data_IF_766942111783
#
_entry.id   IF_766942111783
#
_cell.length_a   1.000
_cell.length_b   1.000
_cell.length_c   1.000
_cell.angle_alpha   90.00
_cell.angle_beta   90.00
_cell.angle_gamma   90.00
#
_symmetry.space_group_name_H-M   'P 1'
#
loop_
_entity.id
_entity.type
_entity.pdbx_description
1 polymer ?
#
# COMPACT_ATOMS: atom_id res chain seq x y z
N UNK A 1 -3.29 30.09 10.57
CA UNK A 1 -3.08 28.53 10.81
C UNK A 1 -4.10 28.11 10.73
N UNK A 2 -5.53 28.35 10.90
CA UNK A 2 -6.81 27.76 11.61
C UNK A 2 -7.71 27.04 10.91
N UNK A 3 -7.37 26.63 9.54
CA UNK A 3 -8.26 25.46 9.10
C UNK A 3 -7.13 24.77 7.66
N UNK A 4 -6.03 24.32 7.77
CA UNK A 4 -5.04 24.11 7.09
C UNK A 4 -5.57 22.18 6.66
N UNK A 5 -6.36 22.11 5.31
CA UNK A 5 -7.05 20.71 5.02
C UNK A 5 -5.78 19.40 5.38
N UNK A 6 -4.58 19.71 5.01
CA UNK A 6 -3.48 19.14 4.90
C UNK A 6 -3.38 18.56 6.29
N UNK A 7 -3.01 19.19 7.39
CA UNK A 7 -2.62 19.63 9.08
C UNK A 7 -3.63 18.27 9.36
N UNK A 8 -5.18 18.01 8.58
CA UNK A 8 -6.19 17.41 9.29
C UNK A 8 -5.69 15.71 9.16
N UNK A 9 -4.62 16.08 8.14
CA UNK A 9 -4.30 14.41 7.35
C UNK A 9 -3.28 14.23 7.76
N UNK A 10 -2.36 14.72 8.79
CA UNK A 10 -0.74 14.55 8.52
C UNK A 10 -0.72 13.26 9.52
N UNK A 11 -1.90 12.17 10.10
CA UNK A 11 -1.37 10.99 10.98
C UNK A 11 -2.12 10.22 9.66
N UNK A 12 -3.08 10.51 8.76
CA UNK A 12 -2.95 9.61 7.87
C UNK A 12 -1.63 9.45 6.14
N UNK A 13 -1.05 11.12 5.95
CA UNK A 13 0.11 10.89 5.52
C UNK A 13 0.96 10.28 5.97
N UNK A 14 1.36 10.03 7.32
CA UNK A 14 2.49 10.01 8.05
C UNK A 14 2.30 7.80 8.21
N UNK A 15 1.29 7.74 8.57
CA UNK A 15 1.19 6.29 8.27
C UNK A 15 1.12 5.71 6.63
N UNK A 16 0.76 6.65 5.75
CA UNK A 16 1.15 5.97 4.70
C UNK A 16 1.97 5.89 4.11
N UNK A 17 3.35 7.07 4.63
CA UNK A 17 4.35 7.15 4.44
C UNK A 17 5.08 6.32 4.95
N UNK A 18 4.80 5.30 6.05
CA UNK A 18 5.51 4.71 6.94
C UNK A 18 5.08 3.10 6.47
N UNK A 19 4.00 3.19 5.91
CA UNK A 19 3.64 2.02 4.90
C UNK A 19 3.90 1.62 4.01
N UNK A 20 4.08 2.15 2.79
CA UNK A 20 5.06 2.27 1.96
C UNK A 20 6.45 2.02 1.89
N UNK A 21 7.53 3.30 2.55
CA UNK A 21 8.76 2.58 3.15
C UNK A 21 8.56 1.13 3.43
N UNK A 22 8.17 0.38 4.49
CA UNK A 22 8.33 -1.05 5.10
C UNK A 22 7.91 -1.67 3.60
N UNK A 23 6.77 -1.45 2.88
CA UNK A 23 6.50 -1.73 2.21
C UNK A 23 7.43 -2.27 1.07
N UNK A 24 8.15 -1.11 0.79
CA UNK A 24 9.61 -1.03 -0.29
C UNK A 24 10.69 -2.33 -0.24
N UNK A 25 10.85 -2.45 1.99
CA UNK A 25 11.88 -3.32 2.58
C UNK A 25 11.11 -4.37 1.77
N UNK A 26 10.12 -4.78 2.19
CA UNK A 26 9.08 -6.26 1.99
C UNK A 26 9.32 -6.17 0.36
N UNK A 27 9.23 -5.92 -0.69
CA UNK A 27 9.19 -5.67 -1.58
C UNK A 27 10.61 -6.25 -2.37
N UNK A 28 11.64 -5.01 -2.14
CA UNK A 28 13.33 -5.99 -1.72
C UNK A 28 13.27 -7.49 -1.46
N UNK A 29 12.82 -7.66 -0.50
CA UNK A 29 13.16 -8.82 0.25
C UNK A 29 12.54 -9.67 -0.55
N UNK A 30 11.44 -9.54 -1.24
CA UNK A 30 10.23 -10.75 -1.85
C UNK A 30 10.98 -10.66 -3.21
N UNK A 31 11.25 -9.49 -3.55
CA UNK A 31 12.27 -9.73 -5.20
C UNK A 31 13.65 -10.12 -5.15
N UNK A 32 13.95 -10.71 -3.93
CA UNK A 32 15.16 -11.26 -4.30
C UNK A 32 14.71 -12.52 -4.00
N UNK A 33 13.69 -12.78 -3.02
CA UNK A 33 13.54 -14.22 -3.27
C UNK A 33 13.28 -14.94 -3.75
N UNK A 34 12.23 -14.18 -4.86
CA UNK A 34 11.27 -14.46 -6.25
C UNK A 34 12.37 -14.67 -7.18
N UNK A 35 13.16 -13.40 -7.17
CA UNK A 35 14.34 -13.62 -8.30
C UNK A 35 15.47 -14.92 -8.31
N UNK A 36 15.15 -15.21 -7.01
CA UNK A 36 16.04 -16.58 -6.79
C UNK A 36 15.31 -18.05 -7.46
N UNK A 37 14.19 -17.80 -7.70
CA UNK A 37 13.35 -18.63 -7.90
C UNK A 37 13.17 -19.35 -9.61
N UNK A 38 13.59 -17.82 -10.40
CA UNK A 38 13.19 -17.15 -11.66
C UNK A 38 14.85 -17.56 -12.31
N UNK A 39 15.64 -17.70 -11.58
CA UNK A 39 16.73 -17.60 -12.30
C UNK A 39 17.88 -16.52 -11.55
N UNK A 40 19.22 -16.47 -11.75
CA UNK A 40 20.40 -15.52 -11.47
C UNK A 40 20.49 -14.87 -12.17
N UNK A 41 19.78 -14.08 -13.05
CA UNK A 41 20.16 -12.92 -14.05
C UNK A 41 19.83 -11.60 -13.35
N UNK A 42 21.01 -10.74 -13.84
CA UNK A 42 20.27 -9.41 -12.98
C UNK A 42 19.12 -9.07 -13.91
N UNK A 43 18.75 -8.98 -15.27
CA UNK A 43 17.64 -9.10 -15.89
C UNK A 43 15.98 -8.98 -14.97
N UNK A 44 16.13 -10.86 -14.26
CA UNK A 44 14.98 -11.13 -13.57
C UNK A 44 14.88 -10.71 -12.55
N UNK A 45 16.44 -9.85 -11.95
CA UNK A 45 16.02 -9.08 -10.69
C UNK A 45 15.69 -7.99 -10.74
N UNK A 46 15.71 -7.40 -11.72
CA UNK A 46 15.25 -5.78 -12.35
C UNK A 46 13.81 -5.98 -12.35
N UNK A 47 13.57 -7.02 -13.24
CA UNK A 47 11.97 -6.69 -13.68
C UNK A 47 11.13 -7.05 -12.57
N UNK A 48 11.57 -8.24 -11.52
CA UNK A 48 10.53 -8.59 -10.36
C UNK A 48 10.41 -7.51 -9.70
N UNK A 49 11.57 -7.19 -8.96
CA UNK A 49 11.50 -5.66 -8.43
C UNK A 49 11.10 -4.16 -8.65
N UNK A 50 11.50 -4.14 -10.21
CA UNK A 50 10.48 -2.84 -10.67
C UNK A 50 9.15 -3.27 -10.46
N UNK A 51 8.42 -4.77 -11.10
CA UNK A 51 6.85 -5.05 -11.23
C UNK A 51 6.21 -5.10 -9.50
N UNK A 52 7.05 -5.19 -8.75
CA UNK A 52 7.08 -5.38 -6.70
C UNK A 52 6.56 -3.75 -6.41
N UNK A 53 7.94 -2.84 -6.94
CA UNK A 53 7.73 -1.23 -6.62
C UNK A 53 6.41 -0.67 -7.30
N UNK A 54 6.51 -1.31 -8.86
CA UNK A 54 5.14 -0.34 -9.60
C UNK A 54 3.62 -0.72 -8.91
N UNK A 55 3.60 -2.38 -8.39
CA UNK A 55 2.47 -2.74 -7.47
C UNK A 55 2.69 -2.16 -6.06
N UNK A 56 3.26 -2.24 -5.27
CA UNK A 56 3.72 -1.13 -4.03
C UNK A 56 2.83 0.02 -3.99
N UNK A 57 3.50 1.01 -4.80
CA UNK A 57 2.78 2.60 -5.30
C UNK A 57 1.69 2.73 -6.19
N UNK A 58 1.16 1.54 -6.82
CA UNK A 58 0.02 1.47 -7.34
C UNK A 58 -1.37 1.27 -6.03
N UNK A 59 -0.98 0.21 -5.41
CA UNK A 59 -1.83 0.07 -3.84
C UNK A 59 -1.47 1.22 -2.93
N UNK A 60 -0.42 1.59 -2.66
CA UNK A 60 -0.61 3.05 -2.01
C UNK A 60 -1.34 4.03 -2.22
N UNK A 61 -1.55 4.61 -3.63
CA UNK A 61 -2.31 5.41 -4.30
C UNK A 61 -3.82 4.82 -4.00
N UNK A 62 -4.37 4.00 -4.30
CA UNK A 62 -5.53 2.91 -3.85
C UNK A 62 -6.05 3.64 -2.43
N UNK A 63 -4.91 3.12 -1.72
CA UNK A 63 -5.08 3.27 -0.15
C UNK A 63 -5.42 4.92 -0.09
N UNK A 64 -4.61 5.98 -0.25
CA UNK A 64 -4.70 6.69 -0.51
C UNK A 64 -6.16 7.66 -0.51
N UNK A 65 -6.62 6.90 -1.52
CA UNK A 65 -8.01 7.56 -2.16
C UNK A 65 -8.56 7.28 -1.29
N UNK A 66 -8.68 5.94 -0.73
CA UNK A 66 -9.91 5.74 0.48
C UNK A 66 -9.63 6.01 1.75
N UNK A 67 -8.26 6.41 2.19
CA UNK A 67 -8.06 6.80 3.15
C UNK A 67 -8.40 9.32 3.61
N UNK A 68 -8.25 9.57 2.29
CA UNK A 68 -8.30 10.47 2.52
C UNK A 68 -9.92 11.31 2.40
N UNK A 69 -10.97 10.30 2.48
CA UNK A 69 -11.95 10.75 2.41
C UNK A 69 -12.05 10.27 4.32
N UNK A 70 -11.95 10.03 5.06
CA UNK A 70 -12.29 9.12 6.15
C UNK A 70 -11.45 8.97 7.22
N UNK A 71 -10.36 9.83 7.22
CA UNK A 71 -9.54 9.40 8.56
C UNK A 71 -8.73 10.41 9.36
N UNK A 72 -9.39 10.77 10.48
CA UNK A 72 -9.05 11.80 10.85
C UNK A 72 -8.01 11.40 12.48
N UNK A 73 -8.08 9.83 12.27
CA UNK A 73 -8.03 9.20 13.79
C UNK A 73 -6.26 9.03 13.91
N UNK A 74 -5.92 8.97 15.22
CA UNK A 74 -4.85 8.83 15.61
C UNK A 74 -3.79 7.67 15.20
N UNK A 75 -2.49 7.77 14.80
CA UNK A 75 -2.05 6.72 14.51
C UNK A 75 -1.58 5.78 15.59
N UNK A 76 -1.78 4.38 15.30
CA UNK A 76 -1.62 3.41 16.42
C UNK A 76 -0.71 2.32 15.35
N UNK A 77 0.03 1.35 15.91
CA UNK A 77 0.94 0.23 15.14
C UNK A 77 0.37 -0.74 14.85
N UNK A 78 -1.19 -1.09 15.31
CA UNK A 78 -1.93 -2.16 14.73
C UNK A 78 -2.65 -1.30 13.18
N UNK A 79 -2.52 -0.17 13.63
CA UNK A 79 -3.45 0.73 12.08
C UNK A 79 -2.37 0.31 11.20
N UNK A 80 -0.74 1.03 11.23
CA UNK A 80 0.06 0.67 10.14
C UNK A 80 0.30 -0.34 9.78
N UNK A 81 0.30 -1.79 10.86
CA UNK A 81 -0.16 -2.94 10.60
C UNK A 81 -1.21 -3.23 9.41
N UNK A 82 -2.28 -2.69 9.51
CA UNK A 82 -3.47 -3.54 9.10
C UNK A 82 -3.42 -2.41 7.43
N UNK A 83 -2.57 -1.24 7.41
CA UNK A 83 -2.50 -0.72 6.08
C UNK A 83 -1.40 -1.30 5.92
N UNK A 84 -0.29 -1.70 5.69
CA UNK A 84 0.63 -2.43 5.02
C UNK A 84 -0.34 -3.94 4.77
N UNK A 85 -1.07 -4.56 5.15
CA UNK A 85 -2.10 -5.56 4.71
C UNK A 85 -2.76 -5.27 3.85
N UNK A 86 -3.48 -3.98 4.34
CA UNK A 86 -3.97 -3.87 3.02
C UNK A 86 -3.47 -3.20 1.81
N UNK A 87 -2.39 -2.22 1.68
CA UNK A 87 -1.59 -2.01 0.75
C UNK A 87 -1.11 -3.74 -0.21
N UNK A 88 -0.87 -4.50 0.44
CA UNK A 88 -0.68 -6.20 0.09
C UNK A 88 -1.70 -6.44 -0.83
N UNK A 89 -2.60 -6.27 0.04
CA UNK A 89 -3.73 -7.18 -0.49
C UNK A 89 -4.98 -6.30 -1.22
N UNK A 90 -4.81 -5.29 -1.85
CA UNK A 90 -5.64 -3.93 -2.67
C UNK A 90 -6.11 -4.30 -3.93
N UNK A 91 -5.49 -5.27 -4.32
CA UNK A 91 -5.97 -5.99 -5.76
C UNK A 91 -7.54 -6.58 -5.43
N UNK A 92 -7.81 -7.34 -4.01
CA UNK A 92 -8.84 -8.14 -3.75
C UNK A 92 -9.80 -6.60 -3.08
N UNK A 93 -9.40 -5.71 -2.15
CA UNK A 93 -10.17 -4.59 -1.56
C UNK A 93 -10.67 -4.19 -2.83
N UNK A 94 -10.48 -4.07 -4.49
CA UNK A 94 -11.12 -3.77 -5.28
C UNK A 94 -12.08 -4.75 -5.98
N UNK A 95 -11.89 -5.79 -5.75
CA UNK A 95 -12.44 -7.09 -6.41
C UNK A 95 -14.10 -7.06 -5.33
N UNK A 96 -13.52 -7.05 -3.93
CA UNK A 96 -14.72 -7.16 -3.11
C UNK A 96 -15.60 -6.04 -3.06
N UNK A 97 -15.24 -5.04 -3.87
CA UNK A 97 -16.59 -4.06 -3.81
C UNK A 97 -17.64 -3.75 -5.03
N UNK A 98 -17.25 -4.70 -6.29
CA UNK A 98 -17.69 -4.98 -7.47
C UNK A 98 -19.50 -6.20 -6.57
N UNK A 99 -18.92 -6.78 -5.55
CA UNK A 99 -19.95 -7.50 -5.10
C UNK A 99 -21.46 -7.55 -5.08
N UNK A 100 -22.14 -6.50 -4.55
CA UNK A 100 -23.31 -6.39 -3.95
C UNK A 100 -24.10 -5.64 -4.68
N UNK A 101 -24.73 -6.51 -5.92
CA UNK A 101 -26.40 -5.77 -6.39
C UNK A 101 -26.94 -5.34 -5.04
N UNK A 102 -27.99 -4.11 -5.88
CA UNK A 102 -29.03 -3.62 -4.76
C UNK A 102 -29.69 -4.42 -4.75
N UNK A 103 -30.24 -5.15 -2.89
CA UNK A 103 -31.55 -5.85 -2.65
C UNK A 103 -33.00 -4.87 -2.82
N UNK A 104 -33.67 -5.05 -4.39
CA UNK A 104 -34.62 -4.60 -4.25
C UNK A 104 -35.88 -5.04 -3.04
#
# INVERSE_FOLDING_TARGET
>A
MHNDPLWKLRHALAGLALALLVSVFIAAIAGRAVGDLFGDSYNVRVTVYGLLLLYVVAGTAVLFVKVARHETRPLTPGRVGLWIASLWAWPMLLASRGGKPPKG
#
